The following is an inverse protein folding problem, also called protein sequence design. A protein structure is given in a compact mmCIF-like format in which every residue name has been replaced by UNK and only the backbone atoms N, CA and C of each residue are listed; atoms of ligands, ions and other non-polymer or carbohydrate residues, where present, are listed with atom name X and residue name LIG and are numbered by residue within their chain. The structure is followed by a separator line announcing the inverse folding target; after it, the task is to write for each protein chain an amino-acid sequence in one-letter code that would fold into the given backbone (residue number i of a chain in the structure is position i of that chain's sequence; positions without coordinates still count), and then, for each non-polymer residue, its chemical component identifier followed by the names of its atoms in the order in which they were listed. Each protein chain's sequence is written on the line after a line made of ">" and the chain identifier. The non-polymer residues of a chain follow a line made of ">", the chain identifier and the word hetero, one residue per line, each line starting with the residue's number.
data_IF_661824257138
#
_entry.id   IF_661824257138
#
_cell.length_a   1.000
_cell.length_b   1.000
_cell.length_c   1.000
_cell.angle_alpha   90.00
_cell.angle_beta   90.00
_cell.angle_gamma   90.00
#
_symmetry.space_group_name_H-M   'P 1'
#
loop_
_entity.id
_entity.type
_entity.pdbx_description
1 polymer ?
#
# COMPACT_ATOMS: atom_id res chain seq x y z
N UNK A 1 -20.01 18.23 25.93
CA UNK A 1 -18.77 17.41 25.61
C UNK A 1 -18.21 17.34 24.53
N UNK A 2 -16.89 17.13 24.23
CA UNK A 2 -16.22 17.07 22.66
C UNK A 2 -16.39 16.16 22.06
N UNK A 3 -17.58 16.02 21.27
CA UNK A 3 -17.72 14.83 20.11
C UNK A 3 -16.75 14.76 18.97
N UNK A 4 -15.31 15.28 19.03
CA UNK A 4 -14.58 15.08 18.30
C UNK A 4 -14.61 13.67 17.47
N UNK A 5 -14.53 12.83 18.41
CA UNK A 5 -14.81 11.20 17.67
C UNK A 5 -15.51 11.09 16.90
N UNK A 6 -17.15 11.41 16.94
CA UNK A 6 -18.07 11.10 16.32
C UNK A 6 -18.53 12.22 14.88
N UNK A 7 -17.53 13.39 14.95
CA UNK A 7 -17.59 13.71 13.96
C UNK A 7 -16.59 13.38 12.81
N UNK A 8 -15.19 12.86 13.38
CA UNK A 8 -14.23 12.15 12.69
C UNK A 8 -14.85 10.53 12.40
N UNK A 9 -15.44 10.41 12.55
CA UNK A 9 -16.25 8.85 12.01
C UNK A 9 -17.37 9.22 11.02
N UNK A 10 -17.87 9.75 11.54
CA UNK A 10 -19.01 10.66 10.32
C UNK A 10 -18.26 11.11 9.07
N UNK A 11 -17.36 11.51 9.24
CA UNK A 11 -16.44 12.14 8.09
C UNK A 11 -15.64 10.86 7.26
N UNK A 12 -15.21 9.97 8.22
CA UNK A 12 -14.45 8.52 7.36
C UNK A 12 -15.53 7.78 6.63
N UNK A 13 -16.79 7.84 7.16
CA UNK A 13 -17.97 7.24 6.15
C UNK A 13 -18.49 7.58 5.43
N UNK A 14 -18.66 8.88 5.50
CA UNK A 14 -18.09 9.57 4.11
C UNK A 14 -17.88 9.21 2.84
N UNK A 15 -16.52 9.55 3.08
CA UNK A 15 -15.27 9.54 2.51
C UNK A 15 -15.02 8.46 1.99
N UNK A 16 -15.72 7.34 2.80
CA UNK A 16 -15.47 5.32 2.40
C UNK A 16 -16.89 4.61 1.25
N UNK A 17 -18.22 6.15 1.79
CA UNK A 17 -18.99 5.28 0.93
C UNK A 17 -19.17 5.91 0.09
N UNK A 18 -18.76 7.68 -0.18
CA UNK A 18 -19.42 8.58 -1.29
C UNK A 18 -17.87 9.04 -2.42
N UNK A 19 -16.84 8.33 -1.75
CA UNK A 19 -15.65 8.65 -2.68
C UNK A 19 -14.73 6.94 -2.93
N UNK A 20 -15.14 6.12 -2.51
CA UNK A 20 -14.80 5.08 -2.74
C UNK A 20 -13.13 4.71 -1.54
N UNK A 21 -13.23 5.36 -0.93
CA UNK A 21 -11.69 5.84 -0.51
C UNK A 21 -10.93 4.12 0.13
N UNK A 22 -10.08 4.07 -0.50
CA UNK A 22 -8.98 2.68 0.17
C UNK A 22 -8.97 2.46 1.91
N UNK A 23 -9.34 1.23 2.14
CA UNK A 23 -8.75 1.36 3.89
C UNK A 23 -7.62 1.88 4.04
N UNK A 24 -6.50 1.61 3.34
CA UNK A 24 -5.92 2.43 4.04
C UNK A 24 -5.33 4.40 3.74
N UNK A 25 -6.26 4.76 3.35
CA UNK A 25 -6.42 6.22 3.12
C UNK A 25 -7.42 6.61 4.49
N UNK A 26 -8.50 5.78 4.80
CA UNK A 26 -9.36 5.99 5.85
C UNK A 26 -8.79 5.90 7.32
N UNK A 27 -8.02 4.71 7.47
CA UNK A 27 -6.81 4.48 8.26
C UNK A 27 -5.92 5.52 8.48
N UNK A 28 -5.29 6.32 7.29
CA UNK A 28 -4.08 7.66 7.24
C UNK A 28 -4.98 8.62 7.77
N UNK A 29 -6.24 8.70 7.44
CA UNK A 29 -7.06 9.85 7.90
C UNK A 29 -7.50 9.92 9.55
N UNK A 30 -7.75 9.20 9.65
CA UNK A 30 -8.61 8.50 10.96
C UNK A 30 -7.48 9.20 12.67
N UNK A 31 -6.13 8.08 11.61
CA UNK A 31 -4.77 8.11 12.45
C UNK A 31 -4.18 10.00 12.68
N UNK A 32 -4.40 10.51 11.46
CA UNK A 32 -3.81 12.19 11.64
C UNK A 32 -4.58 12.45 12.43
N UNK A 33 -5.91 12.88 12.26
CA UNK A 33 -7.19 13.31 12.57
C UNK A 33 -7.11 13.53 14.52
N UNK A 34 -6.83 11.95 14.70
CA UNK A 34 -6.92 11.65 15.94
C UNK A 34 -6.06 12.50 16.79
N UNK A 35 -4.86 12.51 15.88
CA UNK A 35 -3.23 12.91 16.49
C UNK A 35 -3.52 14.64 16.72
N UNK A 36 -4.51 15.30 15.47
CA UNK A 36 -4.71 16.74 15.83
C UNK A 36 -5.73 17.11 17.10
N UNK A 37 -6.74 15.87 16.76
CA UNK A 37 -7.84 16.56 17.95
C UNK A 37 -7.18 16.19 19.55
N UNK A 38 -6.55 15.04 19.67
CA UNK A 38 -5.64 15.34 21.27
C UNK A 38 -4.79 16.27 21.49
N UNK A 39 -3.45 16.83 19.54
CA UNK A 39 -3.33 17.78 20.42
C UNK A 39 -3.28 19.41 20.45
N UNK A 40 -4.72 19.42 20.23
CA UNK A 40 -5.27 20.76 20.37
C UNK A 40 -6.07 20.75 21.08
N UNK A 41 -6.54 19.52 21.90
CA UNK A 41 -7.45 19.59 22.93
C UNK A 41 -8.87 20.42 23.11
N UNK A 42 -9.48 20.67 21.92
CA UNK A 42 -10.68 21.54 22.18
C UNK A 42 -11.72 21.11 20.83
N UNK A 43 -13.00 21.43 20.56
CA UNK A 43 -13.78 20.98 19.61
C UNK A 43 -13.10 21.17 18.37
N UNK A 44 -13.30 20.62 17.36
CA UNK A 44 -12.66 20.48 16.11
C UNK A 44 -13.51 21.44 15.25
N UNK A 45 -14.57 21.70 15.57
CA UNK A 45 -15.54 23.05 15.13
C UNK A 45 -14.92 24.52 15.29
N UNK A 46 -14.11 24.38 16.51
CA UNK A 46 -13.63 25.43 17.27
C UNK A 46 -12.29 25.72 16.86
N UNK A 47 -12.18 24.90 15.98
CA UNK A 47 -10.62 25.32 15.23
C UNK A 47 -10.06 26.41 14.26
N UNK A 48 -9.06 27.13 14.49
CA UNK A 48 -8.78 28.10 13.83
C UNK A 48 -7.97 28.01 13.05
N UNK A 49 -7.45 28.43 11.85
CA UNK A 49 -6.08 28.72 10.83
C UNK A 49 -4.66 28.62 11.89
N UNK A 50 -4.73 29.58 12.77
CA UNK A 50 -4.04 29.83 13.88
C UNK A 50 -3.22 28.19 14.79
N UNK A 51 -4.43 27.67 14.75
CA UNK A 51 -4.56 26.33 15.66
C UNK A 51 -3.30 25.10 15.22
N UNK A 52 -4.24 25.78 13.40
CA UNK A 52 -3.44 24.28 12.80
C UNK A 52 -2.15 24.78 12.48
N UNK A 53 -1.88 26.09 12.08
CA UNK A 53 -0.71 27.02 12.16
C UNK A 53 0.42 25.86 13.26
N UNK A 54 -0.01 26.14 14.13
CA UNK A 54 0.91 25.97 15.79
C UNK A 54 0.83 24.28 16.22
N UNK A 55 -0.33 23.75 15.34
CA UNK A 55 0.45 22.51 14.99
C UNK A 55 1.16 21.96 14.34
N UNK A 56 1.40 22.54 13.13
CA UNK A 56 2.43 22.13 12.06
C UNK A 56 3.62 22.35 12.57
N UNK A 57 4.19 23.93 13.40
CA UNK A 57 5.19 24.13 13.99
C UNK A 57 5.47 23.26 15.49
N UNK A 58 4.45 22.54 15.64
CA UNK A 58 4.66 21.03 16.97
C UNK A 58 5.22 20.08 16.12
N UNK A 59 4.33 19.67 15.01
CA UNK A 59 4.96 18.62 13.98
C UNK A 59 6.97 18.65 13.59
N UNK A 60 6.99 19.67 13.47
CA UNK A 60 8.47 19.92 13.06
C UNK A 60 9.41 20.02 13.91
N UNK A 61 9.28 20.65 15.62
CA UNK A 61 9.61 20.03 16.18
C UNK A 61 9.70 18.35 16.86
N UNK A 62 8.88 17.87 16.80
CA UNK A 62 9.11 16.83 16.78
C UNK A 62 9.66 15.65 15.54
N UNK A 63 10.55 16.43 14.63
CA UNK A 63 11.39 16.04 13.52
C UNK A 63 10.74 15.45 12.73
N UNK A 64 9.20 15.66 12.48
CA UNK A 64 8.25 14.63 11.58
C UNK A 64 9.11 15.82 9.81
N UNK A 65 9.10 14.27 8.64
CA UNK A 65 9.23 14.90 7.59
C UNK A 65 8.71 15.78 7.08
N UNK A 66 8.95 16.14 5.78
CA UNK A 66 8.01 17.52 4.93
C UNK A 66 6.53 16.67 4.35
N UNK A 67 7.35 15.59 3.72
CA UNK A 67 5.89 14.66 3.15
C UNK A 67 4.98 13.94 4.36
N UNK A 68 5.32 13.83 5.89
CA UNK A 68 4.52 13.70 6.66
C UNK A 68 3.49 14.70 6.85
N UNK A 69 4.09 15.69 6.97
CA UNK A 69 4.16 16.70 7.73
C UNK A 69 2.65 17.42 6.26
N UNK A 70 2.74 17.20 4.84
CA UNK A 70 2.17 17.37 4.00
C UNK A 70 1.08 16.44 4.10
N UNK A 71 1.31 15.39 4.50
CA UNK A 71 -0.18 14.27 4.26
C UNK A 71 -0.78 14.92 5.59
N UNK A 72 -0.47 14.93 6.80
CA UNK A 72 -1.19 15.25 8.11
C UNK A 72 -2.19 16.95 7.40
N UNK A 73 -1.86 17.64 6.77
CA UNK A 73 -2.08 18.67 5.98
C UNK A 73 -3.44 18.60 4.58
N UNK A 74 -3.36 17.40 4.29
CA UNK A 74 -3.95 16.58 3.28
C UNK A 74 -5.30 15.96 3.97
N UNK A 75 -4.93 15.26 5.15
CA UNK A 75 -6.04 14.82 5.98
C UNK A 75 -6.74 15.69 6.90
N UNK A 76 -6.61 17.21 7.26
CA UNK A 76 -7.11 18.45 8.17
C UNK A 76 -8.01 19.21 7.09
N UNK A 77 -7.30 19.44 5.75
CA UNK A 77 -8.12 19.82 4.38
C UNK A 77 -9.49 19.36 3.82
N UNK A 78 -9.26 17.72 3.88
CA UNK A 78 -10.00 17.01 2.94
C UNK A 78 -11.61 16.90 4.28
N UNK A 79 -10.97 16.57 5.90
CA UNK A 79 -12.14 17.22 6.89
C UNK A 79 -12.57 18.43 7.07
N UNK A 80 -12.13 19.53 7.11
CA UNK A 80 -12.97 20.61 7.19
C UNK A 80 -13.56 20.93 6.12
N UNK A 81 -12.90 20.98 5.14
CA UNK A 81 -13.80 20.87 3.30
C UNK A 81 -15.22 20.41 3.91
N UNK A 82 -14.99 18.90 4.20
CA UNK A 82 -16.17 18.24 4.83
C UNK A 82 -17.26 18.62 5.39
N UNK A 83 -16.59 19.65 6.56
CA UNK A 83 -17.26 19.61 7.73
C UNK A 83 -17.66 21.12 6.93
N UNK A 84 -17.36 22.11 6.13
CA UNK A 84 -18.53 23.28 5.20
C UNK A 84 -19.29 22.31 4.19
N UNK A 85 -19.18 21.36 3.63
CA UNK A 85 -20.29 20.40 2.97
C UNK A 85 -21.58 20.26 3.30
N UNK A 86 -21.01 19.54 4.79
CA UNK A 86 -22.05 19.10 5.32
C UNK A 86 -22.57 20.49 6.51
N UNK A 87 -22.70 21.77 6.22
CA UNK A 87 -22.85 22.88 6.81
C UNK A 87 -22.32 22.65 8.44
N UNK A 88 -21.95 21.62 8.78
CA UNK A 88 -21.05 22.01 9.86
C UNK A 88 -20.29 23.14 10.21
N UNK A 89 -19.18 23.84 9.38
CA UNK A 89 -19.01 25.09 9.43
C UNK A 89 -19.27 25.98 8.14
N UNK A 90 -19.63 27.43 8.32
CA UNK A 90 -19.33 28.25 7.43
C UNK A 90 -18.24 28.33 6.64
N UNK A 91 -17.18 28.82 7.29
CA UNK A 91 -15.55 28.49 6.66
C UNK A 91 -14.90 27.31 6.98
N UNK A 92 -13.85 27.50 5.69
CA UNK A 92 -12.90 26.05 6.26
C UNK A 92 -11.51 26.87 6.59
N UNK A 93 -11.04 26.80 8.25
CA UNK A 93 -10.08 27.26 8.81
C UNK A 93 -8.57 26.83 7.87
N UNK A 94 -8.62 25.12 7.30
CA UNK A 94 -7.67 24.87 6.51
C UNK A 94 -6.84 25.94 5.04
N UNK A 95 -8.13 26.56 4.35
CA UNK A 95 -8.34 26.96 2.95
C UNK A 95 -7.03 27.35 2.65
N UNK A 96 -6.15 28.66 3.43
CA UNK A 96 -5.23 29.51 3.13
C UNK A 96 -3.78 28.78 3.37
N UNK A 97 -4.13 27.60 4.23
CA UNK A 97 -2.98 26.84 3.87
C UNK A 97 -2.04 25.86 3.20
N UNK A 98 -0.76 26.91 2.85
CA UNK A 98 -0.38 25.23 1.87
C UNK A 98 0.63 24.89 2.97
N UNK A 99 1.23 23.66 2.11
CA UNK A 99 1.93 22.48 2.66
C UNK A 99 3.52 22.83 2.41
N UNK A 100 4.11 22.32 2.98
CA UNK A 100 5.01 22.47 2.45
C UNK A 100 6.01 21.97 1.40
N UNK A 101 6.55 22.97 0.20
CA UNK A 101 7.04 22.41 -0.72
C UNK A 101 8.42 21.37 -0.40
N UNK A 102 8.03 20.49 -1.19
CA UNK A 102 9.26 19.47 -1.17
C UNK A 102 9.28 19.31 -2.70
N UNK A 103 10.64 19.44 -3.53
CA UNK A 103 11.06 19.24 -4.53
C UNK A 103 10.77 17.64 -4.35
N UNK A 104 9.96 17.57 -5.49
CA UNK A 104 9.80 16.30 -6.18
C UNK A 104 11.33 15.71 -6.53
N UNK A 105 12.07 14.48 -5.07
CA UNK A 105 13.40 13.72 -5.99
C UNK A 105 12.69 13.55 -7.37
N UNK A 106 13.93 13.58 -8.24
CA UNK A 106 13.98 12.78 -9.58
C UNK A 106 13.68 10.91 -8.61
N UNK A 107 12.83 10.58 -9.86
CA UNK A 107 13.38 8.76 -9.33
C UNK A 107 14.33 8.19 -9.91
N UNK A 108 14.57 7.71 -8.94
CA UNK A 108 16.41 6.71 -9.12
C UNK A 108 15.67 5.74 -9.70
N UNK A 109 16.36 5.72 -11.12
CA UNK A 109 15.89 4.19 -11.89
C UNK A 109 17.26 3.74 -11.95
N UNK A 110 17.35 2.15 -12.07
CA UNK A 110 18.35 1.37 -11.92
C UNK A 110 18.81 1.47 -13.27
N UNK A 111 19.98 1.03 -13.23
CA UNK A 111 20.59 0.74 -15.04
C UNK A 111 20.20 -0.92 -15.40
N UNK A 112 20.49 -0.63 -16.31
CA UNK A 112 19.80 -2.77 -16.99
C UNK A 112 21.42 -3.59 -16.12
N UNK A 113 21.94 -3.07 -15.98
CA UNK A 113 22.96 -4.00 -15.47
C UNK A 113 22.77 -4.10 -13.99
N UNK A 114 22.14 -3.18 -13.14
CA UNK A 114 21.72 -3.26 -12.03
C UNK A 114 20.86 -3.85 -11.69
N UNK A 115 19.63 -4.07 -12.79
CA UNK A 115 18.42 -4.96 -13.17
C UNK A 115 18.86 -6.36 -13.06
N UNK A 116 19.92 -7.00 -14.17
CA UNK A 116 20.75 -7.92 -14.16
C UNK A 116 21.05 -8.53 -13.10
N UNK A 117 21.71 -7.79 -12.42
CA UNK A 117 22.46 -8.49 -10.87
C UNK A 117 21.63 -8.35 -9.65
N UNK A 118 20.61 -7.83 -9.56
CA UNK A 118 19.10 -8.22 -8.80
C UNK A 118 18.91 -9.41 -9.30
N UNK A 119 18.67 -9.54 -10.33
CA UNK A 119 17.94 -11.05 -11.13
C UNK A 119 18.69 -11.94 -10.69
N UNK A 120 20.24 -11.89 -11.14
CA UNK A 120 20.43 -12.94 -10.89
C UNK A 120 20.73 -12.94 -9.38
N UNK A 121 21.08 -12.40 -8.17
CA UNK A 121 21.03 -12.55 -6.98
C UNK A 121 19.79 -12.80 -6.16
N UNK A 122 18.95 -12.33 -6.85
CA UNK A 122 17.25 -13.46 -6.63
C UNK A 122 17.85 -15.22 -7.04
N UNK A 123 17.95 -15.86 -8.22
CA UNK A 123 18.30 -17.24 -8.05
C UNK A 123 18.83 -17.88 -7.62
N UNK A 124 19.88 -16.95 -6.29
CA UNK A 124 21.08 -17.64 -5.85
C UNK A 124 20.90 -17.35 -4.22
N UNK A 125 20.41 -16.33 -3.90
CA UNK A 125 19.78 -15.29 -2.06
C UNK A 125 19.43 -16.27 -1.41
N UNK A 126 18.69 -17.39 -1.84
CA UNK A 126 17.84 -18.31 -0.90
C UNK A 126 18.57 -19.47 -0.18
N UNK A 127 17.96 -19.93 0.64
CA UNK A 127 19.21 -21.28 1.60
C UNK A 127 18.59 -22.23 0.96
N UNK A 128 17.58 -22.45 0.75
CA UNK A 128 16.56 -23.75 -0.26
C UNK A 128 16.56 -23.03 -1.63
N UNK A 129 16.17 -24.60 -2.33
CA UNK A 129 15.81 -24.27 -4.03
C UNK A 129 14.12 -23.83 -3.72
N UNK A 130 13.50 -23.99 -2.85
CA UNK A 130 11.97 -23.55 -2.59
C UNK A 130 12.26 -21.88 -2.77
N UNK A 131 13.20 -21.13 -2.12
CA UNK A 131 13.44 -19.95 -1.69
C UNK A 131 14.04 -19.38 -2.65
N UNK A 132 14.82 -20.18 -3.31
CA UNK A 132 15.42 -19.41 -4.64
C UNK A 132 14.80 -19.40 -6.10
N UNK A 133 13.73 -20.29 -6.07
CA UNK A 133 12.82 -20.51 -7.37
C UNK A 133 11.99 -19.22 -6.99
N UNK A 134 11.22 -19.21 -5.43
CA UNK A 134 10.32 -18.13 -5.16
C UNK A 134 10.56 -16.92 -5.65
N UNK A 135 12.19 -16.54 -5.08
CA UNK A 135 12.38 -15.15 -5.07
C UNK A 135 12.83 -14.46 -6.26
N UNK A 136 13.33 -15.91 -7.21
CA UNK A 136 13.52 -15.29 -8.80
C UNK A 136 12.26 -15.20 -9.45
N UNK A 137 10.91 -15.64 -9.19
CA UNK A 137 10.00 -15.87 -10.48
C UNK A 137 9.67 -14.35 -9.09
N UNK A 138 9.12 -14.04 -8.14
CA UNK A 138 8.80 -12.92 -7.65
C UNK A 138 9.63 -11.61 -8.55
N UNK A 139 11.00 -11.18 -8.45
CA UNK A 139 11.91 -10.35 -9.08
C UNK A 139 11.49 -10.73 -11.13
N UNK A 140 11.21 -11.81 -11.62
CA UNK A 140 11.21 -11.75 -12.48
C UNK A 140 9.65 -11.25 -13.17
N UNK A 141 8.55 -11.69 -11.80
CA UNK A 141 7.28 -11.18 -12.57
C UNK A 141 6.95 -9.34 -12.08
N UNK A 142 7.91 -9.34 -10.73
CA UNK A 142 8.08 -7.61 -11.19
C UNK A 142 8.58 -6.66 -12.11
N UNK A 143 9.61 -7.40 -12.78
CA UNK A 143 10.38 -6.85 -13.45
C UNK A 143 9.70 -6.61 -15.15
N UNK A 144 9.35 -8.18 -15.53
CA UNK A 144 8.43 -7.86 -16.86
C UNK A 144 6.87 -7.21 -16.74
N UNK A 145 5.94 -7.24 -15.73
CA UNK A 145 5.05 -6.90 -15.34
C UNK A 145 4.88 -5.28 -15.45
N UNK A 146 5.92 -4.75 -14.36
CA UNK A 146 5.82 -3.59 -13.64
C UNK A 146 4.56 -3.22 -12.58
N UNK A 147 4.46 -4.72 -12.07
CA UNK A 147 3.30 -4.79 -11.10
C UNK A 147 3.34 -3.92 -10.07
N UNK A 148 2.36 -3.43 -8.88
CA UNK A 148 2.86 -2.99 -7.26
C UNK A 148 3.05 -4.18 -6.44
N UNK A 149 3.90 -4.17 -6.01
CA UNK A 149 4.52 -5.36 -5.09
C UNK A 149 3.21 -5.86 -4.32
N UNK A 150 1.90 -5.22 -4.22
CA UNK A 150 0.96 -5.57 -3.07
C UNK A 150 0.15 -6.66 -4.26
N UNK A 151 0.03 -6.25 -5.64
CA UNK A 151 -0.74 -6.85 -6.93
C UNK A 151 -0.39 -8.08 -6.87
N UNK A 152 1.21 -8.46 -6.83
CA UNK A 152 2.15 -9.86 -6.83
C UNK A 152 2.08 -10.15 -5.92
N UNK A 153 1.64 -10.00 -4.50
CA UNK A 153 1.95 -10.67 -3.51
C UNK A 153 0.42 -11.41 -3.51
N UNK A 154 -0.67 -10.76 -3.59
CA UNK A 154 -2.14 -11.26 -3.40
C UNK A 154 -2.52 -12.08 -5.02
N UNK A 155 -1.39 -12.34 -6.53
CA UNK A 155 -2.22 -12.73 -7.16
C UNK A 155 -2.20 -14.04 -7.29
N UNK A 156 -4.12 -14.57 -7.65
CA UNK A 156 -4.36 -15.77 -7.51
C UNK A 156 -3.45 -16.49 -8.22
N UNK A 157 -2.94 -17.68 -8.30
CA UNK A 157 -2.21 -18.68 -9.23
C UNK A 157 -2.84 -19.39 -10.15
N UNK A 158 -4.46 -18.80 -9.77
CA UNK A 158 -5.02 -19.14 -11.41
C UNK A 158 -4.64 -18.44 -11.99
N UNK A 159 -4.51 -17.34 -12.16
CA UNK A 159 -4.34 -15.93 -13.18
C UNK A 159 -3.14 -16.39 -13.87
N UNK A 160 -2.14 -17.34 -13.58
CA UNK A 160 -0.84 -17.35 -14.09
C UNK A 160 -0.64 -19.13 -14.80
N UNK A 161 -1.98 -19.85 -15.03
CA UNK A 161 -1.37 -21.43 -15.05
C UNK A 161 -2.08 -21.29 -16.37
N UNK A 162 -0.96 -22.32 -17.15
CA UNK A 162 -1.51 -22.57 -18.78
C UNK A 162 0.01 -21.57 -19.20
N UNK A 163 0.61 -20.79 -19.06
CA UNK A 163 1.49 -20.25 -19.31
C UNK A 163 1.51 -19.10 -20.04
N UNK A 164 0.51 -17.87 -19.60
CA UNK A 164 -0.41 -17.11 -20.13
C UNK A 164 0.64 -16.25 -21.05
N UNK A 165 0.59 -15.36 -21.73
CA UNK A 165 1.44 -14.19 -22.58
C UNK A 165 0.89 -13.06 -21.77
N UNK A 166 0.03 -12.67 -21.31
CA UNK A 166 -0.58 -12.06 -20.92
C UNK A 166 -1.48 -12.43 -19.84
N UNK A 167 -1.97 -11.55 -18.42
CA UNK A 167 -2.35 -11.45 -16.89
C UNK A 167 -2.96 -10.46 -16.67
N UNK A 168 -4.09 -10.76 -16.34
CA UNK A 168 -5.06 -9.60 -15.85
C UNK A 168 -4.59 -9.08 -14.76
N UNK A 169 -4.41 -7.67 -13.39
CA UNK A 169 -4.15 -7.62 -12.81
C UNK A 169 -5.46 -6.65 -12.62
N UNK A 170 -5.66 -6.32 -11.00
CA UNK A 170 -6.71 -6.21 -10.32
C UNK A 170 -6.01 -4.92 -9.62
N UNK A 171 -6.07 -3.77 -9.69
CA UNK A 171 -5.15 -2.61 -9.57
C UNK A 171 -6.16 -1.93 -8.23
N UNK A 172 -5.49 -0.33 -7.57
CA UNK A 172 -6.30 0.39 -7.19
C UNK A 172 -7.55 0.95 -7.81
N UNK A 173 -8.88 0.92 -6.95
CA UNK A 173 -10.27 1.11 -7.48
C UNK A 173 -10.97 0.27 -8.31
N UNK A 174 -10.54 -1.28 -8.10
CA UNK A 174 -10.74 -2.44 -8.94
C UNK A 174 -10.81 -1.89 -10.93
N UNK A 175 -9.74 -1.03 -11.06
CA UNK A 175 -9.27 -1.00 -12.17
C UNK A 175 -8.20 -2.28 -12.46
N UNK A 176 -8.82 -2.57 -13.84
CA UNK A 176 -8.43 -3.86 -14.19
C UNK A 176 -7.30 -3.57 -15.50
N UNK A 177 -6.03 -3.99 -15.82
CA UNK A 177 -4.84 -3.83 -16.82
C UNK A 177 -4.25 -5.61 -16.87
N UNK A 178 -3.98 -5.42 -18.80
CA UNK A 178 -3.64 -6.78 -18.79
C UNK A 178 -1.78 -6.35 -18.60
N UNK A 179 -1.29 -7.08 -18.58
CA UNK A 179 0.17 -6.64 -18.60
C UNK A 179 1.11 -8.02 -19.25
N UNK A 180 1.67 -7.90 -19.80
CA UNK A 180 2.49 -8.87 -20.59
C UNK A 180 3.72 -9.58 -20.20
N UNK A 181 3.97 -10.85 -20.09
CA UNK A 181 4.63 -11.80 -19.47
C UNK A 181 6.08 -11.81 -20.36
N UNK A 182 7.34 -11.41 -20.05
CA UNK A 182 8.22 -12.38 -20.97
C UNK A 182 8.62 -13.76 -20.53
N UNK A 183 9.72 -14.11 -21.77
CA UNK A 183 9.83 -15.57 -21.94
C UNK A 183 10.73 -15.86 -20.32
N UNK A 184 11.44 -15.29 -19.82
CA UNK A 184 12.14 -15.59 -18.46
C UNK A 184 11.42 -15.30 -17.36
N UNK A 185 10.08 -14.64 -17.36
CA UNK A 185 9.76 -14.57 -15.88
C UNK A 185 8.55 -15.64 -16.04
N UNK A 186 7.67 -16.33 -17.52
CA UNK A 186 7.19 -17.56 -17.64
C UNK A 186 8.11 -18.94 -17.08
N UNK A 187 9.42 -18.87 -17.64
CA UNK A 187 10.45 -20.28 -16.96
C UNK A 187 10.16 -20.40 -16.01
N UNK A 188 10.66 -18.93 -14.98
CA UNK A 188 10.85 -18.91 -13.55
C UNK A 188 9.40 -19.34 -12.99
N UNK A 189 8.40 -19.04 -13.58
CA UNK A 189 6.80 -19.27 -13.13
C UNK A 189 6.51 -20.37 -13.52
N UNK A 190 7.21 -21.11 -14.35
CA UNK A 190 6.82 -22.49 -14.28
C UNK A 190 7.51 -23.56 -13.57
N UNK A 191 9.01 -23.01 -13.18
CA UNK A 191 9.54 -23.61 -11.98
C UNK A 191 9.20 -23.08 -10.94
N UNK A 192 8.73 -22.34 -10.19
CA UNK A 192 7.97 -21.90 -8.68
C UNK A 192 7.01 -22.85 -8.89
N UNK A 193 6.06 -23.05 -9.86
CA UNK A 193 4.89 -23.48 -9.72
C UNK A 193 5.04 -24.92 -9.07
N UNK A 194 5.80 -25.36 -10.16
CA UNK A 194 6.29 -27.17 -9.87
C UNK A 194 7.22 -26.98 -8.54
N UNK A 195 7.47 -26.62 -8.20
CA UNK A 195 7.97 -26.57 -6.08
C UNK A 195 6.96 -26.34 -5.78
N UNK A 196 6.24 -25.68 -5.43
CA UNK A 196 5.08 -24.75 -4.88
C UNK A 196 3.99 -26.07 -4.78
N UNK A 197 3.59 -26.28 -6.15
CA UNK A 197 2.43 -27.58 -6.07
C UNK A 197 2.73 -28.76 -5.16
N UNK A 198 4.07 -29.32 -5.48
CA UNK A 198 4.56 -30.56 -4.61
C UNK A 198 4.44 -30.24 -3.07
N UNK A 199 4.72 -29.12 -2.74
CA UNK A 199 5.02 -28.95 -1.04
C UNK A 199 3.57 -28.86 -1.06
N UNK A 200 2.35 -28.04 -1.75
CA UNK A 200 1.31 -28.18 -1.57
C UNK A 200 0.42 -29.60 -1.44
N UNK A 201 0.86 -30.29 -2.11
CA UNK A 201 -0.20 -32.10 -2.27
C UNK A 201 0.93 -32.40 -0.91
N UNK A 202 2.06 -32.26 -0.41
CA UNK A 202 2.54 -32.65 0.60
C UNK A 202 1.85 -32.23 2.12
N UNK A 203 1.63 -30.98 1.96
CA UNK A 203 0.89 -30.03 3.09
C UNK A 203 -0.66 -30.62 3.33
N UNK A 204 -1.65 -30.98 2.00
CA UNK A 204 -2.90 -31.60 1.93
C UNK A 204 -3.05 -32.85 2.45
N UNK A 205 -1.65 -34.09 1.98
CA UNK A 205 -1.80 -34.90 2.69
C UNK A 205 -1.78 -35.19 4.12
N UNK A 206 -1.73 -33.88 5.23
CA UNK A 206 -1.61 -33.65 6.42
C UNK A 206 -2.52 -32.59 6.54
N UNK A 207 -3.71 -32.76 6.38
CA UNK A 207 -4.62 -32.05 6.70
C UNK A 207 -4.86 -30.44 6.00
N UNK A 208 -3.95 -29.98 5.38
CA UNK A 208 -4.25 -28.47 4.88
C UNK A 208 -4.90 -28.14 3.90
N UNK A 209 -5.47 -26.69 3.44
CA UNK A 209 -6.19 -26.56 2.46
C UNK A 209 -5.40 -26.00 0.87
N UNK A 210 -5.68 -26.20 0.21
CA UNK A 210 -4.92 -25.71 -1.27
C UNK A 210 -4.90 -23.99 -0.91
N UNK A 211 -4.00 -23.50 -0.85
CA UNK A 211 -3.78 -22.04 -1.34
C UNK A 211 -4.26 -21.49 -2.44
N UNK A 212 -5.21 -20.52 -2.88
CA UNK A 212 -5.76 -19.67 -3.61
C UNK A 212 -4.32 -18.93 -4.45
N UNK A 213 -3.90 -18.08 -4.12
CA UNK A 213 -2.24 -17.57 -4.10
C UNK A 213 -1.33 -18.46 -4.56
N UNK A 214 -0.74 -17.54 -5.79
CA UNK A 214 0.44 -17.63 -6.06
C UNK A 214 1.73 -17.18 -5.04
N UNK A 215 1.93 -17.08 -4.31
CA UNK A 215 2.90 -16.59 -3.30
C UNK A 215 2.21 -17.14 -1.35
N UNK A 216 1.95 -18.23 -1.10
CA UNK A 216 1.35 -18.89 -0.02
C UNK A 216 1.92 -18.34 1.41
N UNK A 217 1.64 -18.08 2.27
CA UNK A 217 2.15 -17.56 3.24
C UNK A 217 1.03 -18.16 4.56
N UNK A 218 1.47 -18.37 5.99
CA UNK A 218 0.56 -18.47 7.67
C UNK A 218 0.53 -17.19 7.51
N UNK A 219 0.18 -16.01 7.03
CA UNK A 219 -0.26 -14.42 7.44
C UNK A 219 -1.85 -15.07 7.65
N UNK A 220 -2.10 -13.90 7.97
CA UNK A 220 -3.56 -13.62 8.04
C UNK A 220 -4.19 -13.04 6.93
N UNK A 221 -3.40 -13.03 5.90
CA UNK A 221 -3.87 -13.05 4.34
C UNK A 221 -4.11 -13.73 3.59
N UNK A 222 -3.24 -14.95 4.07
CA UNK A 222 -2.57 -16.49 3.28
C UNK A 222 -1.84 -16.28 2.33
N UNK A 223 -0.89 -15.10 2.31
CA UNK A 223 -0.04 -14.87 1.52
C UNK A 223 0.96 -13.97 1.81
N UNK A 224 2.06 -13.85 1.25
CA UNK A 224 3.53 -13.19 1.70
C UNK A 224 2.71 -11.83 1.63
N UNK A 225 3.00 -10.90 2.58
CA UNK A 225 3.22 -9.80 2.62
C UNK A 225 3.86 -8.60 1.86
N UNK A 226 3.31 -7.23 1.72
CA UNK A 226 4.52 -6.14 1.27
C UNK A 226 5.90 -6.17 2.04
N UNK A 227 5.52 -6.08 3.55
CA UNK A 227 6.45 -6.12 4.18
C UNK A 227 7.65 -7.14 4.30
N UNK A 228 6.95 -8.29 4.54
CA UNK A 228 8.28 -9.67 4.19
C UNK A 228 9.20 -9.04 2.43
N UNK A 229 8.43 -8.38 1.66
CA UNK A 229 9.28 -8.37 0.70
C UNK A 229 10.13 -7.62 0.88
N UNK A 230 9.92 -6.44 1.50
CA UNK A 230 10.69 -5.04 1.27
C UNK A 230 12.22 -5.78 2.74
N UNK A 231 11.85 -6.48 3.52
CA UNK A 231 12.54 -6.93 4.46
C UNK A 231 13.71 -7.88 3.58
N UNK A 232 12.99 -8.46 2.29
CA UNK A 232 13.60 -9.67 1.81
C UNK A 232 14.98 -9.20 0.73
N UNK A 233 14.83 -8.05 -0.01
CA UNK A 233 15.36 -7.65 -0.71
C UNK A 233 16.29 -6.49 0.00
#
# INVERSE_FOLDING_TARGET
>A
MNDNKGLIENFLEAKYAEEGLSENSIFAYSRDLKKVSVKLNKPLLRVTQSDIEKYFIYLEKLGYSKSTRARHLSSIKQFFKFCVEEGYLSTDPSSQLSGPRSPKPLPKTLSLEEVDAILEVANTSGQTEFERARDSCLMQLLYASGMRISELMSLPVAAVRGRPKMILIKGKGSKERLVPLSPPANDALDYWLNLRDKKEDLSIKKGSQRSSFLFPSNSKNGYLTRNWFFNKI
#
